data_IF_190024851519
#
_entry.id   IF_190024851519
#
_cell.length_a   1.000
_cell.length_b   1.000
_cell.length_c   1.000
_cell.angle_alpha   90.00
_cell.angle_beta   90.00
_cell.angle_gamma   90.00
#
_symmetry.space_group_name_H-M   'P 1'
#
loop_
_entity.id
_entity.type
_entity.pdbx_description
1 polymer ?
#
# COMPACT_ATOMS: atom_id res chain seq x y z
N UNK A 1 0.10 7.85 9.96
CA UNK A 1 -1.25 6.53 9.52
C UNK A 1 -2.35 6.82 10.82
N UNK A 2 -1.92 6.07 11.23
CA UNK A 2 -3.51 5.41 12.55
C UNK A 2 -3.52 6.24 13.54
N UNK A 3 -2.71 7.41 13.86
CA UNK A 3 -3.42 8.74 14.87
C UNK A 3 -4.52 9.46 13.71
N UNK A 4 -4.67 9.70 12.44
CA UNK A 4 -4.89 10.63 11.49
C UNK A 4 -6.25 9.98 11.55
N UNK A 5 -6.39 8.51 11.30
CA UNK A 5 -6.95 8.03 11.25
C UNK A 5 -8.50 7.80 12.28
N UNK A 6 -7.72 7.70 13.32
CA UNK A 6 -8.96 7.93 14.46
C UNK A 6 -9.01 9.01 15.41
N UNK A 7 -8.23 9.98 15.00
CA UNK A 7 -8.86 11.57 15.03
C UNK A 7 -9.98 11.70 13.97
N UNK A 8 -10.11 11.55 12.72
CA UNK A 8 -10.63 11.81 12.19
C UNK A 8 -12.08 10.59 12.09
N UNK A 9 -12.17 9.85 12.23
CA UNK A 9 -13.53 8.57 12.78
C UNK A 9 -14.04 9.75 14.26
N UNK A 10 -13.25 9.76 15.22
CA UNK A 10 -13.59 10.30 16.52
C UNK A 10 -14.30 12.08 16.06
N UNK A 11 -13.90 12.82 15.16
CA UNK A 11 -14.45 14.12 14.58
C UNK A 11 -15.54 13.82 13.46
N UNK A 12 -16.24 12.90 12.79
CA UNK A 12 -16.78 12.69 11.95
C UNK A 12 -17.99 12.32 13.23
N UNK A 13 -17.70 11.39 13.93
CA UNK A 13 -18.99 10.63 15.08
C UNK A 13 -19.59 11.99 15.77
N UNK A 14 -17.94 12.59 16.32
CA UNK A 14 -18.73 13.63 17.07
C UNK A 14 -19.42 15.05 16.58
N UNK A 15 -19.27 15.39 15.10
CA UNK A 15 -20.31 15.89 14.34
C UNK A 15 -21.65 15.63 14.13
N UNK A 16 -21.60 14.70 13.88
CA UNK A 16 -23.10 13.67 13.66
C UNK A 16 -23.48 13.69 14.60
N UNK A 17 -23.02 13.57 15.85
CA UNK A 17 -24.01 13.12 17.16
C UNK A 17 -24.67 14.44 17.55
N UNK A 18 -23.06 15.94 17.66
CA UNK A 18 -23.28 16.88 18.64
C UNK A 18 -24.61 17.63 17.42
N UNK A 19 -24.38 17.68 16.08
CA UNK A 19 -25.45 18.71 14.98
C UNK A 19 -27.01 18.12 14.61
N UNK A 20 -26.91 16.65 15.00
CA UNK A 20 -28.29 15.85 14.78
C UNK A 20 -28.45 16.07 13.35
N UNK A 21 -27.39 15.83 12.63
CA UNK A 21 -27.66 16.24 11.16
C UNK A 21 -28.68 15.19 10.72
N UNK A 22 -29.70 15.65 9.70
CA UNK A 22 -30.52 14.49 8.81
C UNK A 22 -30.03 13.75 8.33
N UNK A 23 -31.03 12.82 7.10
CA UNK A 23 -30.14 12.20 6.25
C UNK A 23 -29.10 13.06 5.17
N UNK A 24 -29.82 14.09 4.50
CA UNK A 24 -29.74 14.43 3.19
C UNK A 24 -28.21 15.49 4.11
N UNK A 25 -28.38 16.12 5.24
CA UNK A 25 -27.39 16.73 5.60
C UNK A 25 -25.98 16.49 6.15
N UNK A 26 -26.03 15.11 6.20
CA UNK A 26 -24.94 14.04 6.65
C UNK A 26 -24.58 13.58 5.20
N UNK A 27 -25.53 12.91 3.89
CA UNK A 27 -25.31 12.99 2.46
C UNK A 27 -24.28 13.76 2.09
N UNK A 28 -24.97 15.74 2.28
CA UNK A 28 -24.00 16.72 2.08
C UNK A 28 -22.37 16.52 2.56
N UNK A 29 -22.09 16.30 4.05
CA UNK A 29 -21.63 16.34 5.04
C UNK A 29 -20.54 15.39 4.37
N UNK A 30 -20.78 13.90 4.15
CA UNK A 30 -20.17 12.80 3.22
C UNK A 30 -19.14 12.99 1.88
N UNK A 31 -20.60 14.04 0.95
CA UNK A 31 -19.48 14.69 -0.28
C UNK A 31 -18.29 15.70 -0.03
N UNK A 32 -18.72 16.58 1.01
CA UNK A 32 -17.90 17.38 1.08
C UNK A 32 -16.61 16.98 1.87
N UNK A 33 -16.42 15.66 2.74
CA UNK A 33 -15.22 15.39 2.82
C UNK A 33 -14.82 14.54 1.85
N UNK A 34 -15.30 13.85 0.58
CA UNK A 34 -14.95 13.08 -0.39
C UNK A 34 -14.25 14.39 -1.50
N UNK A 35 -15.13 15.67 -1.38
CA UNK A 35 -14.40 16.40 -2.08
C UNK A 35 -12.66 17.04 -1.37
N UNK A 36 -12.95 17.28 -0.15
CA UNK A 36 -11.35 17.97 0.24
C UNK A 36 -10.69 16.31 -0.01
N UNK A 37 -10.59 14.93 0.46
CA UNK A 37 -10.22 14.45 -0.40
C UNK A 37 -9.26 14.32 -1.64
N UNK A 38 -10.34 14.47 -2.63
CA UNK A 38 -9.89 14.85 -3.81
C UNK A 38 -8.94 15.84 -4.13
N UNK A 39 -9.21 16.80 -3.58
CA UNK A 39 -8.35 18.25 -3.92
C UNK A 39 -6.67 18.10 -3.09
N UNK A 40 -6.84 17.06 -2.09
CA UNK A 40 -5.42 16.62 -1.88
C UNK A 40 -4.99 15.37 -2.26
N UNK A 41 -5.36 14.96 -3.05
CA UNK A 41 -5.34 13.93 -4.02
C UNK A 41 -3.53 13.84 -4.59
N UNK A 42 -3.58 15.45 -5.84
CA UNK A 42 -2.35 15.21 -5.96
C UNK A 42 -0.71 15.42 -5.31
N UNK A 43 -0.80 15.14 -4.07
CA UNK A 43 0.40 14.50 -3.37
C UNK A 43 0.94 13.43 -4.12
N UNK A 44 0.13 12.68 -4.68
CA UNK A 44 0.79 11.69 -5.23
C UNK A 44 1.89 11.97 -6.25
N UNK A 45 1.52 13.36 -6.91
CA UNK A 45 2.75 13.77 -7.88
C UNK A 45 3.65 14.46 -7.28
N UNK A 46 4.04 14.72 -5.90
CA UNK A 46 5.31 15.10 -5.63
C UNK A 46 6.29 13.58 -6.23
N UNK A 47 6.63 14.07 -7.03
CA UNK A 47 8.03 13.14 -6.88
C UNK A 47 9.48 13.63 -6.64
N UNK A 48 9.92 12.92 -6.22
CA UNK A 48 11.22 12.71 -5.91
C UNK A 48 12.36 12.35 -6.20
N UNK A 49 13.62 12.47 -6.96
CA UNK A 49 14.45 12.01 -7.30
C UNK A 49 15.19 11.10 -6.44
N UNK A 50 15.73 9.78 -7.07
CA UNK A 50 16.17 8.93 -6.20
C UNK A 50 17.41 8.60 -6.51
N UNK A 51 18.52 8.16 -5.62
CA UNK A 51 19.64 8.52 -6.17
C UNK A 51 20.39 6.83 -6.76
N UNK A 52 20.84 7.32 -8.06
CA UNK A 52 21.41 6.53 -8.69
C UNK A 52 22.16 5.00 -8.43
N UNK A 53 21.64 3.63 -8.57
CA UNK A 53 22.43 2.54 -8.53
C UNK A 53 23.18 2.23 -9.15
N UNK A 54 24.77 2.67 -8.93
CA UNK A 54 25.41 2.17 -10.37
C UNK A 54 25.61 0.53 -10.50
N UNK A 55 25.66 -0.14 -11.83
CA UNK A 55 25.55 -1.07 -12.45
C UNK A 55 24.42 -1.81 -12.34
N UNK A 56 23.30 -0.76 -12.57
CA UNK A 56 21.58 -1.54 -12.50
C UNK A 56 21.06 -0.16 -13.49
N UNK A 57 21.55 1.16 -12.75
CA UNK A 57 20.68 2.50 -13.48
C UNK A 57 21.30 3.19 -14.57
N UNK A 58 22.71 2.77 -13.52
CA UNK A 58 24.31 3.94 -14.43
C UNK A 58 25.21 3.31 -14.80
N UNK A 59 26.15 3.17 -15.58
CA UNK A 59 27.09 2.71 -15.54
C UNK A 59 27.72 2.80 -14.40
N UNK A 60 29.10 1.94 -13.94
CA UNK A 60 30.18 3.16 -13.49
C UNK A 60 30.72 3.70 -14.17
N UNK A 61 30.95 4.80 -13.42
CA UNK A 61 31.80 5.93 -14.21
C UNK A 61 33.34 5.28 -14.89
N UNK A 62 33.86 4.48 -14.21
CA UNK A 62 34.96 4.12 -14.26
C UNK A 62 34.94 3.48 -15.56
N UNK A 63 34.00 2.85 -16.38
CA UNK A 63 33.76 1.77 -17.33
C UNK A 63 33.72 3.17 -18.71
N UNK A 64 32.91 3.94 -18.20
CA UNK A 64 32.85 5.26 -18.84
C UNK A 64 34.07 5.85 -19.37
N UNK A 65 34.97 6.06 -18.52
CA UNK A 65 36.37 7.24 -18.88
C UNK A 65 37.22 5.84 -19.68
N UNK A 66 37.11 4.42 -19.74
CA UNK A 66 37.69 3.72 -20.44
C UNK A 66 37.40 3.19 -21.88
N UNK A 67 35.98 4.00 -22.07
CA UNK A 67 35.65 3.57 -23.41
C UNK A 67 35.92 4.48 -24.52
N UNK A 68 36.33 6.05 -23.95
CA UNK A 68 36.35 6.64 -24.89
C UNK A 68 37.59 6.52 -25.87
N UNK A 69 38.17 5.86 -26.24
CA UNK A 69 39.03 5.82 -26.62
C UNK A 69 38.81 4.34 -28.00
N UNK A 70 37.59 4.27 -27.89
CA UNK A 70 37.24 2.78 -28.88
C UNK A 70 35.86 3.40 -29.69
N UNK A 71 36.67 3.34 -30.87
CA UNK A 71 35.35 3.61 -31.96
C UNK A 71 33.85 3.13 -32.20
N UNK A 72 32.57 3.80 -31.56
CA UNK A 72 31.52 4.00 -32.51
C UNK A 72 31.53 2.48 -33.32
N UNK A 73 30.42 1.67 -32.13
CA UNK A 73 30.02 0.61 -32.17
C UNK A 73 28.50 0.91 -30.92
N UNK A 74 27.97 2.01 -30.62
CA UNK A 74 27.03 1.40 -29.44
C UNK A 74 25.94 1.27 -29.49
N UNK A 75 26.17 -0.33 -29.66
CA UNK A 75 25.07 -0.93 -29.16
C UNK A 75 24.43 -0.67 -27.57
N UNK A 76 23.38 -0.38 -27.34
CA UNK A 76 22.92 -0.02 -26.08
C UNK A 76 23.19 -1.20 -25.02
N UNK A 77 24.79 -0.62 -24.20
CA UNK A 77 25.32 -1.65 -23.40
C UNK A 77 24.23 -1.93 -22.14
N UNK A 78 23.41 -2.57 -21.68
CA UNK A 78 23.08 -2.36 -20.49
C UNK A 78 23.93 -2.25 -18.78
N UNK A 79 23.07 -1.36 -18.69
CA UNK A 79 24.12 -1.62 -17.38
C UNK A 79 24.42 -3.25 -16.57
N UNK A 80 25.50 -3.24 -16.03
CA UNK A 80 25.67 -4.77 -15.37
C UNK A 80 26.40 -4.17 -13.98
N UNK A 81 26.01 -5.17 -13.43
CA UNK A 81 26.71 -5.26 -11.53
C UNK A 81 27.85 -5.64 -11.53
N UNK A 82 28.35 -6.58 -12.54
CA UNK A 82 29.81 -7.36 -12.81
C UNK A 82 30.57 -5.92 -13.90
N UNK A 83 31.48 -5.27 -13.51
CA UNK A 83 32.18 -4.75 -14.29
C UNK A 83 34.12 -4.71 -13.83
N UNK A 84 34.87 -4.28 -15.01
CA UNK A 84 36.72 -4.64 -14.50
C UNK A 84 36.84 -4.07 -13.22
N UNK A 85 36.21 -3.10 -12.71
CA UNK A 85 36.70 -2.47 -11.73
C UNK A 85 36.02 -3.72 -10.12
N UNK A 86 35.44 -4.44 -10.16
CA UNK A 86 34.75 -5.62 -9.56
C UNK A 86 34.66 -6.83 -9.52
N UNK A 87 36.15 -7.11 -10.68
CA UNK A 87 36.71 -8.19 -10.99
C UNK A 87 37.30 -8.65 -9.90
N UNK A 88 37.81 -8.39 -9.37
CA UNK A 88 38.66 -9.07 -8.01
C UNK A 88 38.15 -10.20 -7.08
N UNK A 89 37.11 -9.36 -6.83
CA UNK A 89 36.31 -9.97 -5.84
C UNK A 89 34.72 -11.03 -6.58
N UNK A 90 34.79 -12.25 -5.99
CA UNK A 90 33.55 -12.92 -6.89
C UNK A 90 32.40 -12.54 -6.18
N UNK A 91 31.78 -11.25 -6.54
CA UNK A 91 30.13 -10.95 -5.85
C UNK A 91 29.15 -12.09 -5.77
N UNK A 92 28.74 -11.90 -4.87
CA UNK A 92 27.02 -12.77 -4.75
C UNK A 92 26.16 -11.78 -5.07
N UNK A 93 25.63 -12.01 -6.02
CA UNK A 93 24.19 -11.27 -6.63
C UNK A 93 22.80 -11.67 -6.07
N UNK A 94 23.06 -12.59 -5.02
CA UNK A 94 21.78 -12.63 -4.10
C UNK A 94 21.52 -11.82 -2.76
N UNK A 95 22.72 -11.24 -2.34
CA UNK A 95 23.53 -10.78 -1.19
C UNK A 95 23.37 -9.39 -1.15
N UNK A 96 22.35 -8.33 -0.89
CA UNK A 96 21.87 -6.83 -1.04
C UNK A 96 22.55 -6.25 0.63
N UNK A 97 23.50 -5.80 0.45
CA UNK A 97 24.02 -4.62 1.82
C UNK A 97 24.60 -3.54 1.02
N UNK A 98 23.18 -2.42 0.85
CA UNK A 98 23.92 -1.47 0.12
C UNK A 98 24.95 -0.11 0.70
N UNK A 99 25.65 0.21 0.09
CA UNK A 99 26.68 2.02 0.49
C UNK A 99 26.59 2.46 -0.70
N UNK A 100 26.83 3.54 0.19
CA UNK A 100 26.59 4.63 -0.68
C UNK A 100 28.19 5.83 -0.68
N UNK A 101 28.47 6.24 -1.54
CA UNK A 101 29.47 7.42 -2.06
C UNK A 101 28.82 8.70 -1.56
N UNK A 102 29.67 8.94 -0.80
CA UNK A 102 29.04 11.07 -1.05
C UNK A 102 30.26 11.61 -2.04
N UNK A 103 29.85 11.99 -2.86
CA UNK A 103 30.87 13.27 -3.24
C UNK A 103 30.45 14.61 -3.13
N UNK A 104 31.75 15.36 -3.34
CA UNK A 104 32.18 16.66 -2.83
C UNK A 104 31.10 17.38 -3.72
N UNK A 105 30.63 17.45 -4.92
CA UNK A 105 30.09 17.78 -5.61
C UNK A 105 28.52 17.56 -5.22
N UNK A 106 27.74 17.46 -4.10
CA UNK A 106 26.93 17.04 -2.77
C UNK A 106 26.33 15.98 -4.02
N UNK A 107 26.60 15.07 -5.32
CA UNK A 107 25.97 13.60 -5.67
C UNK A 107 26.91 12.54 -5.08
N UNK A 108 25.42 11.99 -5.02
CA UNK A 108 25.89 10.58 -4.26
C UNK A 108 25.13 9.52 -5.21
N UNK A 109 26.20 8.27 -4.80
CA UNK A 109 25.43 7.17 -5.76
C UNK A 109 25.98 6.01 -4.89
N UNK A 110 24.83 5.18 -5.47
CA UNK A 110 24.47 4.06 -4.70
C UNK A 110 25.30 3.03 -5.30
N UNK A 111 25.39 1.45 -4.06
CA UNK A 111 26.46 0.67 -4.87
C UNK A 111 25.35 -0.54 -3.93
N UNK A 112 25.34 -1.47 -4.98
CA UNK A 112 23.80 -2.48 -4.66
C UNK A 112 25.29 -3.72 -2.80
N UNK A 113 26.68 -3.66 -3.32
CA UNK A 113 27.15 -4.32 -2.20
C UNK A 113 28.57 -3.62 -2.17
N UNK A 114 29.11 -3.82 -1.08
CA UNK A 114 30.67 -3.04 -0.33
C UNK A 114 31.51 -4.37 -1.71
N UNK A 115 31.42 -5.18 -2.10
CA UNK A 115 31.99 -6.11 -2.91
C UNK A 115 31.74 -5.48 -4.50
N UNK A 116 30.51 -5.15 -4.87
CA UNK A 116 29.83 -4.93 -6.01
C UNK A 116 30.68 -2.94 -6.52
N UNK A 117 31.09 -2.46 -4.89
CA UNK A 117 31.51 -1.27 -5.03
C UNK A 117 33.30 -1.43 -5.37
N UNK A 118 33.84 -2.37 -5.63
CA UNK A 118 35.11 -2.80 -5.61
C UNK A 118 35.71 -2.88 -4.15
N UNK A 119 35.40 -2.52 -3.00
CA UNK A 119 36.41 -2.33 -1.52
C UNK A 119 37.33 -3.33 -1.37
N UNK A 120 38.35 -3.53 -1.49
CA UNK A 120 39.62 -4.12 -0.31
C UNK A 120 39.50 -4.40 0.40
N UNK A 121 39.72 -3.03 1.47
CA UNK A 121 40.23 -3.03 2.74
C UNK A 121 39.33 -2.93 3.85
N UNK A 122 39.53 -3.61 5.72
CA UNK A 122 38.72 -3.62 6.36
C UNK A 122 37.75 -2.69 6.59
N UNK A 123 36.83 -2.53 6.95
CA UNK A 123 35.40 -2.44 7.71
C UNK A 123 35.80 -1.28 8.71
N UNK A 124 35.48 -0.22 8.81
CA UNK A 124 35.68 0.78 9.75
C UNK A 124 34.35 0.54 10.73
N UNK A 125 34.42 0.15 11.57
CA UNK A 125 33.22 -0.20 12.52
C UNK A 125 32.78 1.30 13.06
N UNK A 126 33.81 1.96 13.60
CA UNK A 126 33.26 3.06 14.45
C UNK A 126 32.63 3.78 13.38
N UNK A 127 32.88 4.28 12.01
CA UNK A 127 32.51 5.37 11.69
C UNK A 127 31.67 4.57 9.79
N UNK A 128 31.31 3.32 10.14
CA UNK A 128 31.09 2.71 9.26
C UNK A 128 31.42 2.67 7.84
N UNK A 129 32.45 2.64 7.23
CA UNK A 129 33.14 3.44 6.19
C UNK A 129 33.65 2.14 5.51
N UNK A 130 33.51 1.78 4.31
CA UNK A 130 34.76 1.27 3.76
C UNK A 130 35.80 1.42 2.93
N UNK A 131 36.76 1.44 3.14
CA UNK A 131 38.27 1.83 1.93
C UNK A 131 38.49 1.18 0.75
N UNK A 132 39.39 1.90 0.06
CA UNK A 132 39.84 1.88 -0.91
C UNK A 132 38.99 0.94 -2.27
N UNK A 133 38.03 1.08 -2.67
CA UNK A 133 36.79 1.08 -3.79
C UNK A 133 37.46 1.12 -5.05
N UNK A 134 37.38 -0.19 -5.55
CA UNK A 134 38.08 0.37 -7.05
C UNK A 134 37.15 0.87 -8.00
N UNK A 135 35.82 0.86 -7.88
CA UNK A 135 34.95 0.99 -8.79
C UNK A 135 34.27 2.66 -8.49
N UNK A 136 34.63 3.00 -7.01
CA UNK A 136 33.95 4.57 -7.04
C UNK A 136 35.33 5.43 -6.95
N UNK A 137 35.03 6.37 -7.93
CA UNK A 137 35.78 7.88 -7.76
C UNK A 137 36.29 8.31 -6.53
N UNK A 138 37.81 9.05 -6.82
CA UNK A 138 38.67 9.63 -5.81
C UNK A 138 38.12 10.44 -5.15
N UNK A 139 36.91 11.60 -5.66
CA UNK A 139 36.29 12.50 -5.43
C UNK A 139 35.27 12.42 -4.36
N UNK A 140 35.76 11.62 -3.28
CA UNK A 140 34.89 11.23 -2.41
C UNK A 140 35.48 11.97 -0.71
N UNK A 141 34.03 12.51 -0.30
CA UNK A 141 33.88 13.26 0.90
C UNK A 141 34.89 12.67 2.45
N UNK A 142 34.68 11.44 2.57
CA UNK A 142 35.06 10.78 3.45
C UNK A 142 36.13 9.98 3.38
N UNK A 143 37.22 10.60 2.03
CA UNK A 143 38.86 9.83 1.88
C UNK A 143 38.76 9.39 0.75
N UNK A 144 40.05 8.59 0.27
CA UNK A 144 40.24 8.60 -0.82
C UNK A 144 39.19 7.33 -0.80
N UNK A 145 38.48 6.96 -2.50
CA UNK A 145 37.40 6.28 -3.15
C UNK A 145 36.70 5.30 -1.81
N UNK A 146 36.28 6.36 -0.70
CA UNK A 146 35.19 5.31 0.46
C UNK A 146 33.93 5.29 0.20
N UNK A 147 33.57 4.67 0.56
CA UNK A 147 31.62 4.27 0.99
C UNK A 147 31.36 3.95 2.09
N UNK A 148 29.92 4.42 2.24
CA UNK A 148 29.20 4.05 3.69
C UNK A 148 28.64 2.87 3.29
N UNK A 149 28.35 2.59 4.61
CA UNK A 149 27.50 1.59 4.92
C UNK A 149 25.66 1.99 5.26
N UNK A 150 25.25 1.63 4.00
CA UNK A 150 23.55 2.18 4.03
C UNK A 150 23.38 2.85 3.31
N UNK A 151 21.87 2.77 2.73
CA UNK A 151 21.26 3.74 1.54
C UNK A 151 22.16 5.27 1.73
N UNK A 152 21.95 6.40 0.56
CA UNK A 152 22.77 7.41 0.70
C UNK A 152 21.07 8.17 1.27
N UNK A 153 21.62 9.74 1.67
CA UNK A 153 21.20 10.78 2.75
C UNK A 153 19.88 11.06 1.70
N UNK A 154 18.73 10.59 1.34
CA UNK A 154 17.64 11.18 0.92
C UNK A 154 17.75 12.81 0.76
N UNK A 155 18.42 14.17 0.25
CA UNK A 155 18.40 15.34 0.64
C UNK A 155 16.80 16.08 0.16
N UNK A 156 16.04 15.11 0.13
CA UNK A 156 14.72 15.40 -0.40
C UNK A 156 13.55 16.23 -0.13
N UNK A 157 13.62 17.43 -0.14
CA UNK A 157 12.60 18.50 0.59
C UNK A 157 11.01 17.88 0.21
N UNK A 158 10.78 17.37 -0.59
CA UNK A 158 9.67 17.00 -0.85
C UNK A 158 8.90 15.88 -0.15
N UNK A 159 9.69 15.24 0.43
CA UNK A 159 9.62 13.88 1.62
C UNK A 159 8.54 14.42 2.56
N UNK A 160 9.10 15.33 3.43
CA UNK A 160 8.03 16.43 4.07
C UNK A 160 6.93 17.33 3.44
N UNK A 161 6.74 17.61 2.71
CA UNK A 161 5.85 18.14 1.66
C UNK A 161 4.46 17.19 1.79
N UNK A 162 5.30 16.12 0.87
CA UNK A 162 4.38 14.67 1.26
C UNK A 162 3.37 14.09 2.30
N UNK A 163 4.29 13.99 3.47
CA UNK A 163 3.75 13.89 4.91
C UNK A 163 3.24 15.18 4.99
N UNK A 164 2.97 15.83 5.37
CA UNK A 164 2.10 17.12 5.52
C UNK A 164 1.24 17.55 4.51
N UNK A 165 1.31 16.76 3.13
CA UNK A 165 -0.44 16.58 2.57
C UNK A 165 -0.87 15.38 3.03
N UNK A 166 -0.44 14.56 3.30
CA UNK A 166 -0.24 12.85 3.02
C UNK A 166 -1.61 12.56 5.03
N UNK A 167 -1.13 13.66 6.06
CA UNK A 167 -1.62 13.58 7.13
C UNK A 167 -3.13 13.77 7.27
N UNK A 168 -3.64 15.53 6.52
CA UNK A 168 -4.38 15.84 6.34
C UNK A 168 -5.52 14.76 5.59
N UNK A 169 -4.86 13.95 4.22
CA UNK A 169 -5.68 13.14 3.11
C UNK A 169 -6.08 11.89 4.14
N UNK A 170 -5.67 11.74 5.14
CA UNK A 170 -5.88 10.15 5.84
C UNK A 170 -6.87 10.60 6.84
N UNK A 171 -6.73 12.06 7.33
CA UNK A 171 -8.31 12.69 8.30
C UNK A 171 -9.23 12.71 7.28
N UNK A 172 -9.38 13.38 6.50
CA UNK A 172 -10.66 13.50 5.61
C UNK A 172 -11.03 11.86 4.87
N UNK A 173 -9.65 10.83 4.54
CA UNK A 173 -10.73 9.56 4.07
C UNK A 173 -11.18 8.74 5.42
N UNK A 174 -10.73 8.90 6.32
CA UNK A 174 -11.26 7.99 7.80
C UNK A 174 -12.38 8.65 8.06
N UNK A 175 -12.56 9.94 8.23
CA UNK A 175 -13.51 10.84 8.67
C UNK A 175 -14.99 10.39 8.02
N UNK A 176 -14.67 9.53 6.30
CA UNK A 176 -16.38 9.24 5.85
C UNK A 176 -16.91 8.12 6.10
N UNK A 177 -16.11 7.10 6.76
CA UNK A 177 -16.45 6.07 7.43
C UNK A 177 -17.44 5.73 8.00
N UNK A 178 -17.69 7.15 9.16
CA UNK A 178 -19.10 7.29 10.47
C UNK A 178 -19.67 7.51 9.58
N UNK A 179 -20.04 8.95 9.68
CA UNK A 179 -21.22 9.07 8.41
C UNK A 179 -22.10 8.11 7.37
N UNK A 180 -21.12 8.02 6.19
CA UNK A 180 -21.52 6.93 5.92
C UNK A 180 -22.52 5.74 6.70
N UNK A 181 -21.86 5.11 7.66
CA UNK A 181 -22.56 4.03 8.63
C UNK A 181 -23.34 4.71 8.98
N UNK A 182 -23.42 5.77 10.04
CA UNK A 182 -24.87 6.68 10.04
C UNK A 182 -25.86 6.64 9.20
N UNK A 183 -25.54 7.17 8.04
CA UNK A 183 -26.74 7.08 6.86
C UNK A 183 -27.40 6.38 6.72
N UNK A 184 -26.49 4.75 6.26
CA UNK A 184 -27.36 3.52 6.09
C UNK A 184 -28.35 3.16 6.97
N UNK A 185 -27.95 2.99 7.98
CA UNK A 185 -28.69 2.66 9.27
C UNK A 185 -29.83 3.82 10.32
N UNK A 186 -29.82 4.72 8.85
CA UNK A 186 -30.84 5.36 9.09
C UNK A 186 -31.86 5.05 7.92
N UNK A 187 -31.48 4.65 6.99
CA UNK A 187 -32.42 4.58 5.52
C UNK A 187 -32.79 3.57 6.08
N UNK A 188 -32.43 2.00 6.90
CA UNK A 188 -33.22 0.86 6.68
C UNK A 188 -33.63 0.94 8.38
N UNK A 189 -35.22 -0.27 8.06
CA UNK A 189 -35.38 -0.82 9.13
C UNK A 189 -34.60 -1.59 10.16
N UNK A 190 -35.18 -1.68 11.59
CA UNK A 190 -34.17 -1.99 12.90
C UNK A 190 -33.42 -3.76 12.45
N UNK A 191 -34.48 -4.25 11.46
CA UNK A 191 -34.43 -5.87 11.38
C UNK A 191 -33.23 -6.30 10.31
N UNK A 192 -32.89 -4.70 9.48
CA UNK A 192 -32.21 -5.30 8.03
C UNK A 192 -30.76 -4.59 8.39
N UNK A 193 -30.56 -3.76 9.50
CA UNK A 193 -29.13 -3.50 9.99
C UNK A 193 -28.36 -4.41 9.66
N UNK A 194 -28.09 -5.06 10.20
CA UNK A 194 -27.03 -5.80 9.92
C UNK A 194 -26.34 -6.46 8.71
N UNK A 195 -27.92 -7.02 7.89
CA UNK A 195 -27.66 -6.95 6.51
C UNK A 195 -27.30 -6.27 5.23
N UNK A 196 -27.85 -4.66 5.57
CA UNK A 196 -26.78 -3.36 4.79
C UNK A 196 -25.69 -3.59 5.24
N UNK A 197 -25.17 -2.98 6.26
CA UNK A 197 -23.66 -2.97 6.68
C UNK A 197 -23.10 -4.06 5.95
N UNK A 198 -23.64 -5.52 6.15
CA UNK A 198 -22.94 -6.57 5.34
C UNK A 198 -22.76 -6.43 3.77
N UNK A 199 -23.71 -5.84 3.36
CA UNK A 199 -23.54 -5.45 1.49
C UNK A 199 -22.70 -4.28 1.52
N UNK A 200 -22.88 -3.19 2.52
CA UNK A 200 -21.80 -2.48 1.87
C UNK A 200 -20.21 -2.50 2.23
N UNK A 201 -20.09 -3.72 3.07
CA UNK A 201 -18.62 -4.02 2.94
C UNK A 201 -18.14 -5.16 2.39
N UNK A 202 -18.88 -5.46 1.94
CA UNK A 202 -18.67 -6.12 1.00
C UNK A 202 -17.92 -5.90 -0.72
N UNK A 203 -19.34 -4.82 -1.08
CA UNK A 203 -18.96 -3.73 -1.99
C UNK A 203 -18.13 -3.30 -1.90
N UNK A 204 -17.53 -2.41 -0.73
CA UNK A 204 -15.89 -1.88 -0.36
C UNK A 204 -15.27 -3.04 -0.66
N UNK A 205 -15.32 -4.16 -0.05
CA UNK A 205 -14.16 -4.71 -0.34
C UNK A 205 -13.75 -5.40 -1.79
N UNK A 206 -14.87 -5.52 -2.48
CA UNK A 206 -14.87 -6.38 -3.85
C UNK A 206 -14.15 -5.51 -4.88
N UNK A 207 -15.01 -3.46 -5.10
CA UNK A 207 -14.93 -2.87 -5.41
C UNK A 207 -12.99 -1.88 -5.48
N UNK A 208 -13.05 -1.76 -3.92
CA UNK A 208 -11.48 -1.16 -3.48
C UNK A 208 -10.84 -2.29 -3.16
N UNK A 209 -10.89 -3.10 -1.94
CA UNK A 209 -9.53 -3.89 -1.27
C UNK A 209 -9.23 -4.97 -2.35
N UNK A 210 -9.69 -5.44 -2.98
CA UNK A 210 -9.60 -6.51 -4.07
C UNK A 210 -8.56 -5.71 -4.91
N UNK A 211 -8.96 -5.25 -5.33
CA UNK A 211 -7.70 -4.77 -6.87
C UNK A 211 -7.05 -3.57 -6.71
N UNK A 212 -7.00 -3.30 -5.41
CA UNK A 212 -6.02 -2.43 -4.90
C UNK A 212 -4.49 -3.21 -4.79
N UNK A 213 -4.31 -4.66 -4.19
CA UNK A 213 -3.41 -4.65 -4.34
C UNK A 213 -2.90 -5.64 -5.23
N UNK A 214 -4.01 -5.97 -6.13
CA UNK A 214 -3.47 -6.31 -7.24
C UNK A 214 -2.80 -5.42 -8.49
N UNK A 215 -3.37 -4.38 -8.70
CA UNK A 215 -3.19 -3.27 -9.03
C UNK A 215 -2.06 -2.92 -8.80
N UNK A 216 -1.56 -2.37 -6.85
CA UNK A 216 -0.04 -1.94 -6.61
C UNK A 216 0.73 -3.03 -7.08
N UNK A 217 0.82 -4.43 -6.99
CA UNK A 217 1.25 -5.44 -7.11
C UNK A 217 1.83 -5.59 -8.36
N UNK A 218 1.02 -5.44 -9.56
CA UNK A 218 1.44 -4.96 -10.91
C UNK A 218 2.13 -3.70 -11.21
N UNK A 219 1.75 -2.57 -10.74
CA UNK A 219 2.49 -1.48 -10.96
C UNK A 219 4.25 -1.89 -10.48
N UNK A 220 4.43 -2.28 -9.52
CA UNK A 220 5.80 -2.90 -8.65
C UNK A 220 6.09 -3.81 -9.44
N UNK A 221 5.61 -4.58 -10.10
CA UNK A 221 6.35 -5.24 -11.04
C UNK A 221 6.64 -4.65 -12.52
N UNK A 222 6.20 -3.82 -12.71
CA UNK A 222 6.37 -3.18 -13.65
C UNK A 222 7.44 -2.16 -13.43
N UNK A 223 7.31 -1.66 -12.20
CA UNK A 223 8.29 -1.06 -12.06
C UNK A 223 10.06 -1.15 -11.33
N UNK A 224 10.58 -2.98 -11.79
CA UNK A 224 11.46 -3.46 -11.41
C UNK A 224 12.19 -3.83 -12.44
N UNK A 225 13.64 -2.93 -12.75
CA UNK A 225 14.10 -2.95 -13.47
C UNK A 225 14.90 -4.01 -13.71
N UNK A 226 15.02 -5.12 -13.14
CA UNK A 226 15.39 -6.25 -13.40
C UNK A 226 13.94 -7.63 -13.31
N UNK A 227 13.32 -7.75 -14.65
CA UNK A 227 12.12 -8.75 -14.35
C UNK A 227 12.46 -10.58 -14.19
N UNK A 228 14.08 -10.46 -14.55
CA UNK A 228 14.47 -11.79 -14.69
C UNK A 228 14.67 -12.61 -13.61
N UNK A 229 15.60 -12.10 -12.71
CA UNK A 229 16.08 -12.55 -11.90
C UNK A 229 15.22 -13.69 -10.20
N UNK A 230 14.13 -13.26 -10.06
CA UNK A 230 13.14 -13.50 -8.96
C UNK A 230 11.74 -13.79 -9.42
N UNK A 231 10.95 -14.86 -9.21
CA UNK A 231 9.93 -15.17 -9.41
C UNK A 231 9.03 -14.79 -8.75
N UNK A 232 8.37 -13.39 -8.58
CA UNK A 232 8.04 -12.03 -8.02
C UNK A 232 7.04 -12.65 -6.82
N UNK A 233 7.24 -12.63 -6.11
CA UNK A 233 6.38 -12.88 -4.74
C UNK A 233 4.91 -12.12 -4.58
N UNK A 234 4.13 -10.96 -5.38
CA UNK A 234 3.49 -9.88 -5.53
C UNK A 234 2.36 -10.88 -5.92
N UNK A 235 2.36 -11.55 -6.85
CA UNK A 235 1.11 -12.67 -7.08
C UNK A 235 0.76 -13.65 -6.32
N UNK A 236 1.96 -13.70 -4.95
CA UNK A 236 1.87 -14.94 -4.12
C UNK A 236 1.10 -13.84 -3.07
N UNK A 237 1.07 -13.17 -2.89
CA UNK A 237 0.84 -11.97 -1.67
C UNK A 237 -0.45 -11.68 -1.67
N UNK A 238 -0.54 -11.19 -3.00
CA UNK A 238 -2.31 -10.63 -4.13
C UNK A 238 -3.53 -12.02 -3.68
N UNK A 239 -2.63 -13.08 -4.29
CA UNK A 239 -3.69 -14.59 -3.85
C UNK A 239 -3.90 -14.67 -2.51
N UNK A 240 -2.80 -14.66 -1.71
CA UNK A 240 -3.45 -14.87 -0.23
C UNK A 240 -4.27 -13.81 0.39
N UNK A 241 -3.93 -12.70 0.13
CA UNK A 241 -4.79 -11.57 0.39
C UNK A 241 -6.35 -11.65 0.20
N UNK A 242 -6.18 -12.47 -1.19
CA UNK A 242 -7.68 -12.69 -1.60
C UNK A 242 -8.18 -13.67 -1.05
N UNK A 243 -7.71 -14.76 -0.40
CA UNK A 243 -8.07 -15.71 -0.15
C UNK A 243 -8.53 -15.81 0.94
N UNK A 244 -7.52 -14.57 2.33
CA UNK A 244 -7.58 -14.44 3.85
C UNK A 244 -8.88 -13.28 3.56
N UNK A 245 -9.77 -12.71 2.81
CA UNK A 245 -10.87 -11.85 2.38
C UNK A 245 -11.89 -12.76 2.36
N UNK A 246 -11.40 -13.64 1.42
CA UNK A 246 -12.63 -14.63 0.55
C UNK A 246 -12.90 -15.33 1.92
N UNK A 247 -12.19 -15.94 3.01
CA UNK A 247 -11.92 -16.90 4.18
C UNK A 247 -12.89 -15.90 5.21
N UNK A 248 -12.54 -14.96 5.53
CA UNK A 248 -13.03 -14.12 6.35
C UNK A 248 -14.43 -13.44 5.62
N UNK A 249 -14.74 -13.67 4.52
CA UNK A 249 -16.47 -13.42 4.50
C UNK A 249 -16.79 -14.84 4.62
N UNK A 250 -16.48 -15.97 3.90
CA UNK A 250 -16.84 -17.41 4.34
C UNK A 250 -17.23 -17.45 5.48
N UNK A 251 -16.21 -17.39 6.56
CA UNK A 251 -16.70 -17.19 8.05
C UNK A 251 -17.42 -16.15 8.42
N UNK A 252 -17.81 -14.71 7.93
CA UNK A 252 -19.08 -14.23 8.51
C UNK A 252 -20.12 -14.32 7.91
N UNK A 253 -20.77 -15.32 6.90
CA UNK A 253 -21.56 -15.97 6.21
C UNK A 253 -21.92 -17.19 6.96
N UNK A 254 -20.91 -17.81 7.40
CA UNK A 254 -21.13 -18.91 8.20
C UNK A 254 -22.06 -19.04 9.49
N UNK A 255 -21.86 -17.62 9.91
CA UNK A 255 -22.45 -17.36 11.62
C UNK A 255 -24.34 -17.00 11.63
N UNK A 256 -24.53 -17.04 10.26
CA UNK A 256 -26.40 -16.72 10.55
C UNK A 256 -26.66 -17.97 11.30
N UNK A 257 -27.54 -18.18 12.55
CA UNK A 257 -28.21 -19.34 13.21
C UNK A 257 -29.54 -18.41 12.13
N UNK A 258 -29.95 -19.49 11.33
CA UNK A 258 -31.74 -19.62 10.62
C UNK A 258 -32.23 -18.86 11.58
N UNK A 259 -32.87 -17.54 11.43
CA UNK A 259 -33.95 -17.18 12.15
C UNK A 259 -35.37 -18.12 12.50
N UNK A 260 -35.22 -19.07 13.81
CA UNK A 260 -35.99 -19.44 14.02
C UNK A 260 -37.59 -19.05 14.36
N UNK A 261 -37.48 -17.51 13.86
CA UNK A 261 -38.87 -17.34 14.01
C UNK A 261 -40.17 -17.25 12.90
N UNK A 262 -39.39 -17.68 11.55
CA UNK A 262 -40.22 -18.41 10.41
C UNK A 262 -40.74 -19.78 10.51
N UNK A 263 -40.90 -20.49 11.51
CA UNK A 263 -41.50 -21.71 12.14
C UNK A 263 -42.71 -21.54 13.25
N UNK A 264 -42.45 -19.89 13.31
CA UNK A 264 -44.10 -20.20 14.82
C UNK A 264 -45.10 -19.16 13.40
N UNK A 265 -44.81 -18.23 12.87
CA UNK A 265 -46.41 -17.82 11.72
C UNK A 265 -46.87 -18.60 10.87
N UNK A 266 -46.11 -19.67 10.45
CA UNK A 266 -46.97 -20.74 10.46
C UNK A 266 -48.10 -21.85 10.71
N UNK A 267 -47.65 -21.79 12.34
CA UNK A 267 -48.48 -22.22 13.85
C UNK A 267 -49.82 -21.60 14.60
N UNK A 268 -49.62 -20.41 14.03
CA UNK A 268 -50.47 -19.21 14.31
C UNK A 268 -52.00 -19.20 13.33
N UNK A 269 -51.10 -19.00 12.06
CA UNK A 269 -52.36 -18.77 10.65
C UNK A 269 -52.77 -20.37 10.75
N UNK A 270 -52.52 -21.37 10.62
CA UNK A 270 -52.68 -22.98 10.79
C UNK A 270 -53.94 -23.05 12.26
N UNK A 271 -53.55 -22.84 13.71
CA UNK A 271 -55.00 -22.63 14.52
C UNK A 271 -56.24 -21.95 14.30
N UNK A 272 -55.77 -20.74 13.87
CA UNK A 272 -56.82 -19.42 13.52
C UNK A 272 -57.45 -19.89 12.24
N UNK A 273 -56.82 -20.62 11.27
CA UNK A 273 -57.90 -21.20 10.21
C UNK A 273 -58.71 -22.76 10.73
N UNK A 274 -58.22 -23.74 11.85
CA UNK A 274 -59.02 -24.63 12.48
C UNK A 274 -60.41 -23.97 13.55
N UNK A 275 -59.82 -23.13 14.16
CA UNK A 275 -61.11 -22.70 14.62
C UNK A 275 -62.16 -21.81 14.10
N UNK A 276 -61.73 -21.40 13.02
CA UNK A 276 -62.69 -20.49 12.29
C UNK A 276 -63.54 -21.73 10.96
N UNK A 277 -62.59 -23.20 10.71
CA UNK A 277 -63.85 -23.98 10.10
C UNK A 277 -64.54 -24.84 11.22
N UNK A 278 -64.20 -24.90 12.70
CA UNK A 278 -65.30 -25.53 13.68
C UNK A 278 -66.30 -24.49 13.82
N UNK A 279 -66.08 -23.27 13.72
CA UNK A 279 -67.24 -22.39 14.35
C UNK A 279 -68.27 -22.37 13.06
N UNK A 280 -67.90 -22.30 11.69
CA UNK A 280 -68.58 -22.48 11.01
C UNK A 280 -69.61 -23.76 10.60
N UNK A 281 -69.31 -24.83 11.15
CA UNK A 281 -69.65 -25.88 10.75
C UNK A 281 -71.13 -26.36 12.17
N UNK A 282 -70.69 -25.47 13.25
CA UNK A 282 -71.14 -25.35 14.23
C UNK A 282 -72.89 -24.37 13.92
N UNK A 283 -72.48 -23.88 13.09
CA UNK A 283 -73.66 -22.80 12.57
C UNK A 283 -74.81 -23.46 11.76
N UNK A 284 -74.74 -24.68 11.04
CA UNK A 284 -75.46 -25.12 10.17
C UNK A 284 -75.97 -26.79 10.39
N UNK A 285 -76.04 -26.56 11.79
CA UNK A 285 -76.26 -27.75 12.56
C UNK A 285 -77.19 -27.25 13.45
N UNK A 286 -78.14 -26.34 13.94
CA UNK A 286 -79.38 -25.48 14.66
C UNK A 286 -80.21 -25.19 14.13
#
# INVERSE_FOLDING_TARGET
MVPMAGIGTMFSGFIVQRFRLSCVKTLKFCIALLMCTLILSPMYLVYCDHDPLAGIEEHYEMDVASNSDQNNNATEILPSLKSNCNRHCDCVPSEYHPVCAEFYNDKQTSFYSPCFAGCQQNYEALRKIYYNCSCVPENTRFGYRTVKNGLCESKCRGLFAFLALFAPFCFFAFAVGVPLISVVLRTVDYAERSFALGIQWILVRVIGTIPAPVLFGWMFDVSCIRYNLDVCSGKTIAMVLLICTLLFFSSQMRDDPLPTEAVIENSELNQVNEEAKVNVLKQHQK
#
